data_IF_532617452443
#
_entry.id   IF_532617452443
#
_cell.length_a   1.000
_cell.length_b   1.000
_cell.length_c   1.000
_cell.angle_alpha   90.00
_cell.angle_beta   90.00
_cell.angle_gamma   90.00
#
_symmetry.space_group_name_H-M   'P 1'
#
loop_
_entity.id
_entity.type
_entity.pdbx_description
1 polymer ?
#
# COMPACT_ATOMS: atom_id res chain seq x y z
N UNK A 1 -5.41 -7.21 9.24
CA UNK A 1 -6.12 -8.00 9.61
C UNK A 1 -5.78 -9.48 9.20
N UNK A 2 -5.83 -10.43 10.01
CA UNK A 2 -5.65 -11.24 10.06
C UNK A 2 -6.95 -12.36 10.06
N UNK A 3 -7.17 -13.62 9.58
CA UNK A 3 -8.22 -14.25 9.25
C UNK A 3 -7.87 -15.38 8.08
N UNK A 4 -8.76 -16.75 7.75
CA UNK A 4 -8.60 -17.39 7.45
C UNK A 4 -9.29 -17.32 5.62
N UNK A 5 -8.37 -17.75 4.75
CA UNK A 5 -8.98 -17.27 3.28
C UNK A 5 -10.35 -17.61 3.18
N UNK A 6 -11.24 -16.14 2.71
CA UNK A 6 -12.18 -15.92 2.64
C UNK A 6 -13.41 -15.74 4.04
N UNK A 7 -12.29 -15.09 5.08
CA UNK A 7 -13.06 -14.39 5.49
C UNK A 7 -13.11 -12.89 5.28
N UNK A 8 -13.30 -12.52 4.59
CA UNK A 8 -13.90 -10.53 3.88
C UNK A 8 -13.07 -10.04 4.24
N UNK A 9 -11.59 -10.22 4.61
CA UNK A 9 -10.68 -9.19 4.75
C UNK A 9 -10.74 -8.19 3.34
N UNK A 10 -10.28 -8.70 2.16
CA UNK A 10 -10.76 -7.78 0.96
C UNK A 10 -11.44 -7.14 0.80
N UNK A 11 -12.49 -7.62 1.43
CA UNK A 11 -14.24 -7.15 0.93
C UNK A 11 -14.34 -6.04 1.66
N UNK A 12 -13.96 -6.00 2.89
CA UNK A 12 -13.83 -5.14 4.00
C UNK A 12 -13.10 -4.14 3.89
N UNK A 13 -11.55 -4.32 3.85
CA UNK A 13 -10.92 -3.25 2.91
C UNK A 13 -11.78 -2.22 1.31
N UNK A 14 -11.92 -3.29 0.46
CA UNK A 14 -13.01 -2.77 -0.32
C UNK A 14 -14.08 -1.77 -0.18
N UNK A 15 -14.55 -2.39 0.84
CA UNK A 15 -15.97 -1.73 1.00
C UNK A 15 -15.52 0.02 2.14
N UNK A 16 -14.30 -0.30 3.12
CA UNK A 16 -14.04 0.81 3.55
C UNK A 16 -13.55 1.98 2.74
N UNK A 17 -12.94 1.42 1.20
CA UNK A 17 -12.38 2.51 0.10
C UNK A 17 -13.73 3.19 -0.20
N UNK A 18 -14.68 1.91 -0.36
CA UNK A 18 -15.97 2.52 -1.69
C UNK A 18 -16.90 3.49 -1.00
N UNK A 19 -17.37 3.41 -0.02
CA UNK A 19 -17.54 4.22 1.61
C UNK A 19 -16.80 6.01 1.13
N UNK A 20 -16.25 5.96 1.24
CA UNK A 20 -15.58 7.11 0.92
C UNK A 20 -15.55 7.76 -0.79
N UNK A 21 -15.40 7.04 -1.46
CA UNK A 21 -15.81 7.29 -2.99
C UNK A 21 -17.30 7.85 -2.81
N UNK A 22 -18.27 7.35 -2.05
CA UNK A 22 -19.86 7.55 -2.41
C UNK A 22 -20.38 8.38 -1.49
N UNK A 23 -19.57 8.96 -0.25
CA UNK A 23 -20.33 9.88 0.78
C UNK A 23 -19.51 10.55 1.18
N UNK A 24 -19.23 11.99 0.37
CA UNK A 24 -18.78 12.83 1.56
C UNK A 24 -19.61 13.36 3.00
N UNK A 25 -18.93 12.38 4.00
CA UNK A 25 -19.59 13.17 4.92
C UNK A 25 -20.47 11.76 5.64
N UNK A 26 -20.28 10.79 5.31
CA UNK A 26 -21.30 9.29 5.90
C UNK A 26 -20.85 8.56 6.84
N UNK A 27 -19.48 8.30 6.87
CA UNK A 27 -19.37 7.18 7.66
C UNK A 27 -18.28 7.89 9.59
N UNK A 28 -19.01 6.63 10.43
CA UNK A 28 -17.87 7.03 11.36
C UNK A 28 -16.45 7.38 11.39
N UNK A 29 -15.90 7.97 10.15
CA UNK A 29 -14.73 8.06 10.45
C UNK A 29 -14.08 9.48 10.66
N UNK A 30 -12.99 9.51 11.80
CA UNK A 30 -12.86 10.70 12.05
C UNK A 30 -12.74 11.80 10.69
N UNK A 31 -13.06 12.92 11.38
CA UNK A 31 -12.99 14.29 10.31
C UNK A 31 -11.56 14.29 9.44
N UNK A 32 -11.55 14.55 8.46
CA UNK A 32 -10.18 14.21 7.75
C UNK A 32 -9.71 13.22 7.07
N UNK A 33 -9.93 11.94 7.42
CA UNK A 33 -9.45 10.50 6.88
C UNK A 33 -9.27 10.75 5.58
N UNK A 34 -8.77 10.48 4.45
CA UNK A 34 -8.65 10.21 3.33
C UNK A 34 -7.74 8.92 2.91
N UNK A 35 -8.53 8.12 2.26
CA UNK A 35 -7.89 6.65 2.15
C UNK A 35 -7.24 6.44 0.96
N UNK A 36 -6.34 5.55 1.07
CA UNK A 36 -5.62 5.16 -0.29
C UNK A 36 -5.56 3.60 -0.51
N UNK A 37 -6.25 3.37 -1.30
CA UNK A 37 -6.00 1.80 -1.39
C UNK A 37 -5.02 1.23 -2.34
N UNK A 38 -4.83 -0.06 -2.29
CA UNK A 38 -3.77 -0.75 -2.95
C UNK A 38 -4.35 -2.02 -3.05
N UNK A 39 -4.97 -2.37 -3.72
CA UNK A 39 -4.89 -3.84 -4.09
C UNK A 39 -4.34 -4.74 -5.26
N UNK A 40 -4.22 -5.68 -5.41
CA UNK A 40 -3.41 -6.54 -6.67
C UNK A 40 -3.49 -6.35 -8.19
N UNK A 41 -4.97 -5.29 -8.25
CA UNK A 41 -4.85 -5.01 -9.45
C UNK A 41 -4.27 -3.25 -9.44
N UNK A 42 -3.62 -3.01 -10.54
CA UNK A 42 -2.59 -1.51 -10.64
C UNK A 42 -3.16 -0.52 -11.51
N UNK A 43 -4.88 -0.33 -11.08
CA UNK A 43 -6.05 0.16 -12.04
C UNK A 43 -5.55 1.94 -11.61
N UNK A 44 -4.87 2.37 -10.75
CA UNK A 44 -4.70 3.71 -10.76
C UNK A 44 -3.36 4.49 -11.48
N UNK A 45 -2.32 3.16 -12.42
CA UNK A 45 -1.31 3.74 -13.12
C UNK A 45 -1.88 4.36 -14.60
N UNK A 46 -1.54 5.42 -14.95
CA UNK A 46 -1.52 6.08 -16.28
C UNK A 46 -0.56 4.89 -16.63
N UNK A 47 -1.18 4.23 -18.00
CA UNK A 47 0.38 3.82 -18.62
C UNK A 47 0.64 4.28 -19.54
N UNK A 48 -0.03 5.16 -20.22
CA UNK A 48 0.55 6.01 -20.89
C UNK A 48 1.68 7.29 -20.76
N UNK A 49 1.72 7.46 -19.74
CA UNK A 49 2.84 8.34 -19.03
C UNK A 49 3.67 7.58 -18.64
N UNK A 50 5.29 8.19 -18.10
CA UNK A 50 6.06 7.71 -17.49
C UNK A 50 6.27 7.62 -16.33
N UNK A 51 7.12 6.93 -15.86
CA UNK A 51 7.00 6.54 -14.13
C UNK A 51 7.33 7.72 -13.58
N UNK A 52 7.88 8.81 -13.62
CA UNK A 52 8.15 10.64 -13.06
C UNK A 52 6.41 10.65 -13.23
N UNK A 53 6.15 11.03 -14.25
CA UNK A 53 4.99 11.91 -14.44
C UNK A 53 3.40 11.30 -14.12
N UNK A 54 3.91 9.77 -13.53
CA UNK A 54 2.81 8.98 -12.57
C UNK A 54 2.85 9.78 -11.40
N UNK A 55 3.97 9.92 -10.72
CA UNK A 55 4.41 9.76 -9.27
C UNK A 55 3.90 11.68 -8.92
N UNK A 56 3.98 12.42 -10.39
CA UNK A 56 3.79 13.90 -10.15
C UNK A 56 2.27 14.08 -10.37
N UNK A 57 1.62 13.80 -11.15
CA UNK A 57 0.27 13.35 -11.17
C UNK A 57 -0.55 13.46 -9.72
N UNK A 58 0.03 12.61 -8.96
CA UNK A 58 -0.42 12.87 -7.29
C UNK A 58 0.12 13.38 -6.31
N UNK A 59 1.74 13.92 -7.05
CA UNK A 59 2.17 15.13 -5.85
C UNK A 59 2.63 16.11 -6.95
N UNK A 60 2.42 16.93 -7.36
CA UNK A 60 2.49 17.95 -8.33
C UNK A 60 3.77 19.28 -7.82
N UNK A 61 3.77 19.19 -6.36
CA UNK A 61 4.41 20.10 -6.06
C UNK A 61 5.86 19.55 -5.43
N UNK A 62 6.09 17.91 -5.91
CA UNK A 62 7.54 17.91 -5.69
C UNK A 62 8.59 18.48 -6.78
N UNK A 63 9.99 19.30 -6.46
CA UNK A 63 10.64 19.24 -7.39
C UNK A 63 11.32 17.36 -8.09
N UNK A 64 12.04 17.94 -8.77
CA UNK A 64 12.66 16.83 -9.93
C UNK A 64 14.03 16.07 -8.70
N UNK A 65 14.55 16.57 -7.39
CA UNK A 65 15.12 15.94 -6.97
C UNK A 65 14.36 15.06 -5.93
N UNK A 66 13.52 16.00 -5.41
CA UNK A 66 12.35 14.83 -4.49
C UNK A 66 11.50 13.84 -4.97
N UNK A 67 11.26 13.92 -6.22
CA UNK A 67 10.30 12.89 -6.81
C UNK A 67 11.44 11.52 -6.95
N UNK A 68 12.41 12.37 -8.00
CA UNK A 68 13.41 11.15 -8.04
C UNK A 68 14.22 10.00 -6.86
N UNK A 69 13.87 10.96 -5.43
CA UNK A 69 14.41 10.53 -4.13
C UNK A 69 13.74 9.04 -4.02
N UNK A 70 12.29 9.66 -4.11
CA UNK A 70 11.18 8.80 -3.90
C UNK A 70 11.47 7.90 -4.50
N UNK A 71 11.35 8.00 -5.99
CA UNK A 71 11.35 6.68 -6.98
C UNK A 71 12.41 5.92 -6.59
N UNK A 72 13.34 6.82 -6.32
CA UNK A 72 14.70 5.49 -5.95
C UNK A 72 14.03 4.76 -4.49
N UNK A 73 13.99 5.42 -3.38
CA UNK A 73 13.26 4.34 -2.52
C UNK A 73 12.34 3.18 -2.88
N UNK A 74 11.77 3.45 -4.66
CA UNK A 74 10.82 2.43 -5.11
C UNK A 74 11.69 1.58 -6.06
N UNK A 75 12.97 1.72 -6.13
CA UNK A 75 13.58 1.22 -6.76
C UNK A 75 13.57 1.25 -8.51
N UNK A 76 13.23 2.93 -8.68
CA UNK A 76 13.41 3.31 -9.77
C UNK A 76 14.32 4.69 -9.92
N UNK A 77 15.75 4.22 -10.64
CA UNK A 77 17.27 5.06 -10.60
C UNK A 77 17.44 5.95 -11.95
N UNK A 78 18.03 6.74 -12.03
CA UNK A 78 18.42 7.38 -13.38
C UNK A 78 17.33 7.66 -14.19
N UNK A 79 17.58 6.87 -15.27
CA UNK A 79 16.85 6.82 -16.62
C UNK A 79 15.08 6.09 -16.20
N UNK A 80 15.41 5.05 -15.19
CA UNK A 80 14.17 4.28 -15.02
C UNK A 80 12.48 5.69 -14.68
N UNK A 81 13.07 6.50 -14.42
CA UNK A 81 12.06 8.02 -14.26
C UNK A 81 11.48 7.99 -15.72
N UNK A 82 12.16 7.66 -16.90
CA UNK A 82 11.02 8.56 -17.60
C UNK A 82 10.82 6.97 -18.84
N UNK A 83 11.18 5.92 -18.26
CA UNK A 83 10.61 4.73 -18.95
C UNK A 83 9.00 4.56 -18.34
N UNK A 84 8.71 4.39 -20.55
CA UNK A 84 6.70 4.61 -19.89
C UNK A 84 6.21 3.59 -19.06
N UNK A 85 5.28 3.91 -17.91
CA UNK A 85 4.85 2.72 -17.36
C UNK A 85 3.94 1.34 -18.11
N UNK A 86 3.59 1.29 -19.57
CA UNK A 86 2.99 0.69 -20.28
C UNK A 86 3.90 -0.99 -20.28
N UNK A 87 5.55 -0.33 -20.26
CA UNK A 87 6.34 -2.02 -20.50
C UNK A 87 6.66 -2.21 -19.37
N UNK A 88 6.55 -1.35 -18.06
CA UNK A 88 7.01 -2.04 -16.79
C UNK A 88 6.60 -3.62 -16.55
N UNK A 89 7.45 -4.15 -15.73
CA UNK A 89 6.87 -5.70 -15.61
C UNK A 89 5.73 -5.30 -14.44
N UNK A 90 5.28 -6.52 -14.48
CA UNK A 90 4.11 -6.76 -12.69
C UNK A 90 4.81 -6.59 -11.59
N UNK A 91 5.88 -6.64 -11.23
CA UNK A 91 6.78 -6.35 -10.06
C UNK A 91 7.19 -4.50 -10.13
N UNK A 92 7.12 -4.58 -11.25
CA UNK A 92 7.85 -3.07 -11.55
C UNK A 92 6.77 -1.84 -11.14
N UNK A 93 5.47 -2.63 -11.91
CA UNK A 93 3.66 -1.66 -11.77
C UNK A 93 3.47 -1.70 -10.46
N UNK A 94 3.76 -2.88 -9.62
CA UNK A 94 3.22 -2.70 -8.33
C UNK A 94 4.36 -1.75 -7.87
N UNK A 95 5.90 -1.52 -7.43
CA UNK A 95 6.51 -0.90 -6.84
C UNK A 95 6.03 0.92 -7.56
N UNK A 96 5.50 1.00 -8.28
CA UNK A 96 5.05 2.65 -8.89
C UNK A 96 3.71 2.80 -8.40
N UNK A 97 3.29 1.52 -8.20
CA UNK A 97 1.37 2.23 -7.90
C UNK A 97 1.63 2.26 -6.32
N UNK A 98 2.82 1.21 -5.32
CA UNK A 98 3.18 1.82 -4.14
C UNK A 98 3.73 3.25 -4.00
N UNK A 99 4.66 3.94 -4.85
CA UNK A 99 5.29 4.57 -4.47
C UNK A 99 4.47 5.82 -4.87
N UNK A 100 3.20 5.40 -6.06
CA UNK A 100 2.29 6.90 -5.86
C UNK A 100 1.39 6.83 -4.75
N UNK A 101 0.82 5.59 -4.45
CA UNK A 101 0.36 5.64 -3.06
C UNK A 101 0.64 6.67 -1.66
N UNK A 102 1.96 6.05 -1.53
CA UNK A 102 2.75 6.64 -0.45
C UNK A 102 2.98 8.18 -0.14
N UNK A 103 3.09 8.72 -1.50
CA UNK A 103 3.18 9.97 -2.02
C UNK A 103 2.04 11.21 -2.13
N UNK A 104 0.92 10.26 -2.08
CA UNK A 104 -0.77 10.76 -2.49
C UNK A 104 -0.90 11.40 -1.23
N UNK A 105 -1.89 12.40 -0.58
CA UNK A 105 -2.38 12.66 0.52
C UNK A 105 -3.26 12.02 0.78
N UNK A 106 -3.07 10.84 0.78
CA UNK A 106 -3.96 9.48 1.83
C UNK A 106 -3.27 10.07 2.99
N UNK A 107 -3.94 9.52 4.43
CA UNK A 107 -3.17 9.98 5.49
C UNK A 107 -3.95 8.51 6.24
N UNK A 108 -4.53 7.38 5.27
CA UNK A 108 -5.00 6.47 5.63
C UNK A 108 -4.69 5.28 4.41
N UNK A 109 -3.47 4.19 5.07
CA UNK A 109 -3.16 3.66 3.66
C UNK A 109 -4.38 2.32 3.92
N UNK A 110 -4.92 1.34 3.07
CA UNK A 110 -5.00 0.23 3.22
C UNK A 110 -4.50 -0.60 2.09
N UNK A 111 -3.89 -1.45 2.41
CA UNK A 111 -2.61 -2.73 1.38
C UNK A 111 -3.55 -3.83 1.83
N UNK A 112 -3.50 -4.19 0.42
CA UNK A 112 -4.10 -5.72 0.40
C UNK A 112 -3.16 -6.15 -0.31
N UNK A 113 -2.43 -7.38 0.30
CA UNK A 113 -1.65 -8.44 0.09
C UNK A 113 -0.29 -7.28 -0.56
N UNK A 114 0.29 -6.19 -0.49
CA UNK A 114 1.45 -5.19 -1.34
C UNK A 114 2.63 -6.22 -2.11
N UNK A 115 3.05 -7.13 -0.81
CA UNK A 115 4.15 -7.75 -1.76
C UNK A 115 4.18 -9.14 -2.70
N UNK A 116 3.28 -9.00 -2.65
CA UNK A 116 2.55 -10.15 -3.59
C UNK A 116 3.74 -10.83 -5.09
N UNK A 117 3.67 -9.68 -5.40
CA UNK A 117 4.12 -9.35 -6.93
C UNK A 117 5.75 -9.15 -6.91
N UNK A 118 6.51 -9.25 -5.67
CA UNK A 118 7.46 -8.38 -5.41
C UNK A 118 8.85 -9.69 -5.35
N UNK A 119 9.43 -9.90 -5.89
CA UNK A 119 10.88 -10.79 -5.52
C UNK A 119 11.54 -10.17 -4.29
N UNK A 120 11.86 -11.41 -3.43
CA UNK A 120 12.55 -10.91 -2.22
C UNK A 120 13.52 -10.23 -2.13
N UNK A 121 14.01 -9.54 -3.03
CA UNK A 121 15.33 -8.55 -2.60
C UNK A 121 14.72 -7.14 -3.10
N UNK A 122 13.79 -6.83 -3.91
CA UNK A 122 12.91 -6.31 -4.13
C UNK A 122 11.91 -5.75 -2.87
N UNK A 123 10.99 -6.82 -2.15
CA UNK A 123 10.44 -6.65 -0.97
C UNK A 123 11.10 -5.88 -0.09
N UNK A 124 12.03 -6.12 0.49
CA UNK A 124 12.51 -5.74 1.68
C UNK A 124 12.56 -4.43 1.68
N UNK A 125 13.31 -3.72 0.26
CA UNK A 125 13.43 -2.81 0.12
C UNK A 125 12.14 -1.84 0.01
N UNK A 126 11.42 -2.18 -0.37
CA UNK A 126 10.03 -1.96 -0.60
C UNK A 126 9.39 -1.05 0.60
N UNK A 127 9.34 -2.60 1.75
CA UNK A 127 8.81 -2.38 3.06
C UNK A 127 9.37 -1.70 3.74
N UNK A 128 10.59 -0.87 3.61
CA UNK A 128 11.65 0.64 4.42
C UNK A 128 11.12 1.35 4.20
N UNK A 129 10.77 1.49 2.27
CA UNK A 129 10.10 3.03 1.89
C UNK A 129 9.05 3.04 2.76
N UNK A 130 8.06 1.83 2.50
CA UNK A 130 6.81 2.03 3.05
C UNK A 130 6.87 2.47 4.85
N UNK A 131 7.70 1.91 5.58
CA UNK A 131 7.82 2.05 6.63
C UNK A 131 7.86 3.29 7.32
N UNK A 132 8.41 4.62 6.57
CA UNK A 132 9.00 5.61 6.71
C UNK A 132 7.33 6.91 6.58
N UNK A 133 6.14 6.21 5.93
CA UNK A 133 4.51 6.44 6.04
C UNK A 133 4.64 6.89 7.43
N UNK A 134 4.04 8.12 7.66
CA UNK A 134 4.11 8.60 8.92
C UNK A 134 2.31 8.64 8.95
N UNK A 135 1.34 8.00 8.08
CA UNK A 135 -0.13 8.21 8.32
C UNK A 135 -0.31 6.81 8.86
N UNK A 136 -1.47 6.42 8.85
CA UNK A 136 -2.18 5.19 9.10
C UNK A 136 -2.68 4.05 8.54
N UNK A 137 -1.53 2.81 8.50
CA UNK A 137 -1.67 1.68 7.45
C UNK A 137 -2.58 0.62 8.20
N UNK A 138 -3.46 0.30 7.16
CA UNK A 138 -4.70 -0.91 7.43
C UNK A 138 -3.64 -1.95 6.52
N UNK A 139 -3.35 -3.13 6.88
CA UNK A 139 -2.05 -4.18 6.65
C UNK A 139 -3.08 -5.79 6.38
N UNK A 140 -3.46 -6.15 4.91
CA UNK A 140 -3.92 -7.66 4.65
C UNK A 140 -2.55 -8.35 4.33
N UNK A 141 -2.12 -9.26 5.20
CA UNK A 141 -1.07 -9.86 4.93
C UNK A 141 -0.96 -11.20 5.03
N UNK A 142 -0.10 -12.33 4.33
CA UNK A 142 0.38 -13.41 5.08
C UNK A 142 2.06 -13.61 4.74
N UNK A 143 2.77 -12.44 4.66
CA UNK A 143 4.12 -12.25 4.50
C UNK A 143 4.48 -11.63 6.36
N UNK A 144 5.64 -12.26 6.70
CA UNK A 144 5.61 -11.98 7.43
C UNK A 144 6.54 -10.73 8.24
N UNK A 145 7.66 -10.95 7.10
CA UNK A 145 8.89 -10.23 6.72
C UNK A 145 8.01 -8.47 6.37
N UNK A 146 6.90 -8.43 6.12
CA UNK A 146 6.08 -7.39 5.66
C UNK A 146 5.60 -6.78 7.48
N UNK A 147 4.66 -8.13 8.01
CA UNK A 147 4.80 -7.49 9.63
C UNK A 147 5.74 -7.01 10.41
N UNK A 148 7.07 -7.56 9.99
CA UNK A 148 8.07 -7.33 11.09
C UNK A 148 8.28 -6.17 10.59
N UNK A 149 8.43 -5.05 9.51
CA UNK A 149 9.08 -4.36 8.74
C UNK A 149 8.00 -3.10 9.38
N UNK A 150 6.76 -3.69 8.90
CA UNK A 150 5.58 -2.25 9.41
C UNK A 150 4.92 -2.54 11.19
N UNK A 151 5.20 -3.26 11.34
CA UNK A 151 5.56 -2.96 13.09
C UNK A 151 4.35 -3.15 13.83
N UNK A 152 3.16 -3.74 13.34
CA UNK A 152 1.83 -2.92 13.73
C UNK A 152 1.67 -3.27 15.02
N UNK A 153 0.53 -2.64 15.39
CA UNK A 153 0.36 -1.92 17.45
C UNK A 153 -0.39 -2.95 17.02
N UNK A 154 -1.78 -3.29 16.53
CA UNK A 154 -3.02 -3.80 16.93
C UNK A 154 -3.39 -4.80 15.38
N UNK A 155 -4.17 -5.52 15.98
CA UNK A 155 -4.39 -7.02 14.78
C UNK A 155 -6.03 -6.41 14.98
N UNK A 156 -6.71 -6.86 14.06
CA UNK A 156 -8.05 -7.47 13.80
C UNK A 156 -8.52 -8.36 13.26
N UNK A 157 -9.12 -9.26 13.71
CA UNK A 157 -9.42 -11.16 13.49
C UNK A 157 -10.66 -11.09 13.05
N UNK A 158 -10.18 -11.54 11.63
CA UNK A 158 -10.97 -12.05 10.78
C UNK A 158 -11.90 -13.30 10.89
N UNK A 159 -13.26 -13.72 10.77
CA UNK A 159 -14.42 -12.56 10.29
C UNK A 159 -15.02 -12.19 11.64
N UNK A 160 -15.13 -12.68 13.09
CA UNK A 160 -15.76 -11.52 13.99
C UNK A 160 -15.49 -10.59 14.31
N UNK A 161 -14.05 -9.31 13.75
CA UNK A 161 -14.12 -8.92 13.95
C UNK A 161 -13.40 -8.16 14.95
N UNK A 162 -12.75 -8.86 16.02
CA UNK A 162 -12.34 -8.67 17.50
C UNK A 162 -11.29 -7.79 16.80
N UNK A 163 -10.41 -6.82 17.67
CA UNK A 163 -9.53 -6.06 17.96
C UNK A 163 -8.56 -6.39 19.09
N UNK A 164 -7.41 -6.37 19.01
CA UNK A 164 -6.52 -7.11 19.77
C UNK A 164 -5.18 -5.85 19.79
N UNK A 165 -4.54 -5.81 20.61
CA UNK A 165 -2.59 -5.68 20.22
C UNK A 165 -2.00 -6.23 20.34
N UNK A 166 -0.74 -5.98 18.99
CA UNK A 166 -0.13 -6.97 18.70
C UNK A 166 0.67 -7.70 19.49
N UNK A 167 0.52 -8.68 19.13
CA UNK A 167 1.76 -9.61 20.04
C UNK A 167 2.64 -11.05 19.32
N UNK A 168 3.43 -11.48 19.20
CA UNK A 168 4.18 -11.82 18.80
C UNK A 168 3.18 -13.77 18.13
N UNK A 169 2.30 -14.00 19.27
CA UNK A 169 1.51 -15.19 19.08
C UNK A 169 1.06 -15.55 17.44
N UNK A 170 0.48 -13.99 16.78
CA UNK A 170 -0.05 -13.75 15.99
C UNK A 170 0.84 -13.69 14.71
N UNK A 171 1.98 -13.97 14.81
CA UNK A 171 2.72 -14.68 13.69
C UNK A 171 2.00 -15.31 12.94
N UNK A 172 2.17 -16.25 14.04
CA UNK A 172 1.71 -18.31 13.48
C UNK A 172 0.57 -17.60 12.76
N UNK A 173 -0.63 -16.98 13.10
CA UNK A 173 -1.76 -17.19 12.25
C UNK A 173 -1.34 -16.42 10.59
N UNK A 174 -0.10 -15.58 10.59
CA UNK A 174 0.24 -14.85 9.38
C UNK A 174 0.44 -15.87 8.27
N UNK A 175 1.32 -16.76 8.73
CA UNK A 175 2.24 -17.83 8.38
C UNK A 175 1.27 -19.10 7.91
N UNK A 176 0.02 -19.71 8.17
CA UNK A 176 -1.22 -20.32 8.13
C UNK A 176 -2.03 -20.36 6.96
N UNK A 177 -2.02 -18.56 6.31
CA UNK A 177 -2.92 -18.38 5.18
C UNK A 177 -2.19 -18.80 3.95
#
# INVERSE_FOLDING_TARGET
MLGQRGAGKTTTLRLHAKLQETQPGGGEYGNGAKFGYFAQENDRLDLDVTVLENLRHVAPELNDTQARSILGSFLFSGDDAFTPATVLSGGEKTRLALATLVTSRANVLLLDEPTNNLDPASRDEILKAISKYEGAIVLVTHDEGAVEALRPERVLLMPDGDEDLWNDSYLELVAEE
#
